data_IF_008740878678
#
_entry.id   IF_008740878678
#
_cell.length_a   1.000
_cell.length_b   1.000
_cell.length_c   1.000
_cell.angle_alpha   90.00
_cell.angle_beta   90.00
_cell.angle_gamma   90.00
#
_symmetry.space_group_name_H-M   'P 1'
#
loop_
_entity.id
_entity.type
_entity.pdbx_description
1 polymer ?
#
# COMPACT_ATOMS: atom_id res chain seq x y z
N UNK A 1 1.54 3.95 -18.41
CA UNK A 1 0.36 3.27 -18.21
C UNK A 1 -0.52 3.78 -16.94
N UNK A 2 -1.80 3.57 -16.83
CA UNK A 2 -2.83 3.90 -15.92
C UNK A 2 -2.91 3.06 -14.86
N UNK A 3 -2.54 3.76 -13.92
CA UNK A 3 -2.50 3.19 -12.34
C UNK A 3 -3.56 4.09 -11.55
N UNK A 4 -4.14 3.06 -10.62
CA UNK A 4 -5.00 3.71 -9.34
C UNK A 4 -4.11 3.01 -8.75
N UNK A 5 -3.78 4.13 -7.20
CA UNK A 5 -3.47 3.89 -5.89
C UNK A 5 -4.10 3.70 -4.47
N UNK A 6 -3.97 2.55 -3.78
CA UNK A 6 -4.58 2.46 -2.47
C UNK A 6 -3.06 2.93 -1.77
N UNK A 7 -3.29 4.06 -1.06
CA UNK A 7 -2.23 4.28 -0.63
C UNK A 7 -2.25 5.06 1.19
N UNK A 8 -1.50 4.67 2.14
CA UNK A 8 -1.56 5.58 3.22
C UNK A 8 -0.29 5.62 3.98
N UNK A 9 -0.20 6.69 4.87
CA UNK A 9 1.12 7.14 5.48
C UNK A 9 2.37 7.11 4.93
N UNK A 10 3.74 7.47 5.45
CA UNK A 10 4.86 7.44 4.23
C UNK A 10 5.46 6.76 3.49
N UNK A 11 4.64 5.25 4.18
CA UNK A 11 4.80 4.10 3.08
C UNK A 11 4.33 4.49 1.48
N UNK A 12 2.75 4.89 1.81
CA UNK A 12 2.40 5.51 0.72
C UNK A 12 2.79 6.71 -0.58
N UNK A 13 3.00 7.61 0.74
CA UNK A 13 3.79 8.71 0.32
C UNK A 13 5.02 8.40 -0.60
N UNK A 14 6.02 7.75 0.50
CA UNK A 14 6.93 7.00 -1.32
C UNK A 14 6.67 6.15 -2.15
N UNK A 15 5.61 5.54 -2.04
CA UNK A 15 4.96 4.64 -2.98
C UNK A 15 4.69 5.45 -4.67
N UNK A 16 3.96 6.18 -3.88
CA UNK A 16 3.37 7.13 -4.83
C UNK A 16 4.51 7.97 -5.49
N UNK A 17 5.54 8.17 -4.66
CA UNK A 17 6.82 9.26 -5.36
C UNK A 17 7.32 8.16 -6.02
N UNK A 18 7.49 7.04 -5.80
CA UNK A 18 8.31 6.08 -6.88
C UNK A 18 7.47 5.87 -7.96
N UNK A 19 6.39 5.93 -8.12
CA UNK A 19 5.74 5.13 -9.11
C UNK A 19 5.37 6.19 -10.57
N UNK A 20 5.49 8.03 -9.46
CA UNK A 20 5.40 8.82 -10.51
C UNK A 20 7.24 8.91 -11.45
N UNK A 21 7.93 8.86 -10.41
CA UNK A 21 9.31 8.83 -11.05
C UNK A 21 9.92 7.90 -11.70
N UNK A 22 9.13 6.76 -11.70
CA UNK A 22 9.20 5.55 -12.60
C UNK A 22 8.09 5.61 -14.12
N UNK A 23 7.32 6.65 -14.20
CA UNK A 23 6.29 7.58 -15.31
C UNK A 23 5.65 6.69 -15.88
N UNK A 24 4.62 5.89 -14.60
CA UNK A 24 3.55 5.76 -13.97
C UNK A 24 2.58 7.11 -14.09
N UNK A 25 0.97 7.13 -14.61
CA UNK A 25 0.66 7.75 -14.81
C UNK A 25 -0.81 7.71 -13.89
N UNK A 26 -0.29 8.39 -12.31
CA UNK A 26 -1.63 7.96 -11.42
C UNK A 26 -2.89 8.69 -11.52
N UNK A 27 -3.94 7.90 -11.92
CA UNK A 27 -5.27 8.18 -11.90
C UNK A 27 -5.95 8.97 -10.92
N UNK A 28 -5.93 8.29 -10.06
CA UNK A 28 -6.32 8.65 -8.69
C UNK A 28 -5.76 7.70 -7.66
N UNK A 29 -5.92 8.05 -6.39
CA UNK A 29 -5.11 7.41 -4.85
C UNK A 29 -6.81 7.62 -4.12
N UNK A 30 -6.70 6.20 -3.76
CA UNK A 30 -7.38 6.00 -2.45
C UNK A 30 -7.04 5.94 -1.53
N UNK A 31 -7.07 6.76 0.18
CA UNK A 31 -6.56 6.56 0.89
C UNK A 31 -7.47 6.45 2.02
N UNK A 32 -7.17 6.74 3.40
CA UNK A 32 -8.17 6.99 4.59
C UNK A 32 -8.20 8.15 5.03
N UNK A 33 -8.95 8.96 5.78
CA UNK A 33 -9.38 9.71 6.51
C UNK A 33 -8.35 9.44 8.12
N UNK A 34 -7.33 10.72 8.54
CA UNK A 34 -6.89 10.61 9.73
C UNK A 34 -7.45 11.04 10.65
N UNK A 35 -7.41 9.74 11.94
CA UNK A 35 -7.92 9.82 12.65
C UNK A 35 -7.67 11.18 13.92
N UNK A 36 -8.44 12.19 14.17
CA UNK A 36 -8.44 13.26 14.50
C UNK A 36 -7.80 12.86 15.97
N UNK A 37 -7.85 11.77 16.70
CA UNK A 37 -7.15 11.86 18.02
C UNK A 37 -5.71 10.72 17.81
N UNK A 38 -4.95 10.50 16.70
CA UNK A 38 -3.70 9.92 16.63
C UNK A 38 -2.81 11.53 16.32
N UNK A 39 -1.68 11.82 16.77
CA UNK A 39 -0.73 12.28 16.70
C UNK A 39 -0.02 11.99 15.27
N UNK A 40 -0.57 12.43 14.09
CA UNK A 40 -0.01 12.14 12.88
C UNK A 40 1.72 12.67 12.51
N UNK A 41 2.40 12.04 12.87
CA UNK A 41 4.23 12.60 13.25
C UNK A 41 4.02 11.49 11.41
N UNK A 42 3.38 11.38 10.60
CA UNK A 42 3.63 10.71 8.90
C UNK A 42 3.04 11.63 8.41
N UNK A 43 3.87 11.38 6.90
CA UNK A 43 3.20 12.03 5.83
C UNK A 43 1.45 11.63 5.59
N UNK A 44 1.71 13.02 4.54
CA UNK A 44 0.19 13.00 4.40
C UNK A 44 -0.27 12.40 2.75
N UNK A 45 -0.62 11.56 2.47
CA UNK A 45 -1.13 11.05 1.22
C UNK A 45 -1.90 12.05 0.35
N UNK A 46 -3.39 12.45 1.23
CA UNK A 46 -3.68 13.29 0.59
C UNK A 46 -3.18 14.71 0.16
N UNK A 47 -2.43 15.06 0.97
CA UNK A 47 -1.56 16.28 0.65
C UNK A 47 -1.02 16.44 -0.30
N UNK A 48 0.18 15.14 -0.62
CA UNK A 48 0.93 14.71 -1.73
C UNK A 48 -0.01 14.78 -2.81
N UNK A 49 -0.75 14.14 -2.80
CA UNK A 49 -2.07 13.97 -4.22
C UNK A 49 -2.85 15.62 -4.60
N UNK A 50 -3.13 16.11 -4.06
CA UNK A 50 -3.12 17.99 -3.95
C UNK A 50 -1.95 18.59 -4.41
N UNK A 51 -0.33 18.51 -3.81
CA UNK A 51 0.50 19.13 -4.37
C UNK A 51 1.02 18.18 -6.05
N UNK A 52 0.40 17.16 -6.08
CA UNK A 52 0.44 16.66 -7.41
C UNK A 52 -0.49 16.72 -8.69
N UNK A 53 -1.33 17.66 -8.00
CA UNK A 53 -2.95 17.60 -8.81
C UNK A 53 -3.89 16.52 -8.96
N UNK A 54 -3.22 15.27 -8.44
CA UNK A 54 -3.90 14.33 -8.57
C UNK A 54 -5.78 13.81 -7.67
N UNK A 55 -6.42 13.63 -8.14
CA UNK A 55 -7.86 12.69 -7.55
C UNK A 55 -7.66 12.37 -6.51
N UNK A 56 -7.81 12.47 -5.21
CA UNK A 56 -8.26 11.81 -3.76
C UNK A 56 -9.48 11.52 -3.07
N UNK A 57 -9.30 10.32 -3.63
CA UNK A 57 -10.50 9.96 -2.70
C UNK A 57 -10.37 9.17 -1.20
N UNK A 58 -11.43 9.64 0.42
CA UNK A 58 -11.02 8.38 1.18
C UNK A 58 -12.23 8.08 1.72
N UNK A 59 -12.68 7.16 0.97
CA UNK A 59 -14.34 6.43 1.29
C UNK A 59 -13.97 5.42 2.63
N UNK A 60 -15.24 5.59 3.15
CA UNK A 60 -15.26 4.39 4.36
C UNK A 60 -14.87 2.94 3.96
N UNK A 61 -15.91 2.45 3.20
CA UNK A 61 -15.83 1.51 2.10
C UNK A 61 -15.69 1.47 0.48
N UNK A 62 -14.59 1.48 0.21
CA UNK A 62 -13.91 1.52 -1.17
C UNK A 62 -14.60 0.00 -1.72
N UNK A 63 -15.12 -1.27 -1.39
CA UNK A 63 -15.55 -2.05 -2.08
C UNK A 63 -17.18 -1.57 -2.52
N UNK A 64 -17.89 -0.56 -1.92
CA UNK A 64 -19.00 -0.03 -2.39
C UNK A 64 -19.18 0.37 -3.84
N UNK A 65 -20.45 -0.67 -4.49
CA UNK A 65 -20.71 -0.50 -5.83
C UNK A 65 -20.28 0.97 -6.57
N UNK A 66 -20.53 1.85 -5.81
CA UNK A 66 -19.96 3.22 -6.62
C UNK A 66 -18.77 3.19 -6.45
N UNK A 67 -17.99 3.10 -5.56
CA UNK A 67 -16.27 3.04 -5.75
C UNK A 67 -15.79 2.35 -6.95
N UNK A 68 -16.36 1.02 -6.58
CA UNK A 68 -16.31 -0.58 -7.83
C UNK A 68 -16.38 0.25 -9.23
N UNK A 69 -17.56 1.16 -9.86
CA UNK A 69 -17.97 1.27 -10.35
C UNK A 69 -16.83 2.70 -11.33
N UNK A 70 -16.65 3.65 -10.08
CA UNK A 70 -16.09 4.98 -10.62
C UNK A 70 -14.66 4.31 -10.68
N UNK A 71 -14.13 3.54 -10.25
CA UNK A 71 -12.50 2.36 -10.48
C UNK A 71 -12.61 2.02 -11.57
N UNK A 72 -13.36 1.49 -12.55
CA UNK A 72 -13.81 0.78 -13.38
C UNK A 72 -13.67 1.96 -14.80
N UNK A 73 -14.45 3.20 -14.01
CA UNK A 73 -14.64 4.35 -15.17
C UNK A 73 -13.08 5.07 -15.78
N UNK A 74 -12.26 4.91 -14.75
CA UNK A 74 -10.94 5.30 -14.56
C UNK A 74 -9.76 4.42 -15.42
N UNK A 75 -10.08 2.91 -15.79
CA UNK A 75 -10.05 1.71 -16.57
C UNK A 75 -8.38 1.86 -16.04
N UNK A 76 -8.14 1.57 -14.87
CA UNK A 76 -6.68 1.29 -14.75
C UNK A 76 -5.65 0.58 -15.36
N UNK A 77 -5.03 0.75 -15.81
CA UNK A 77 -3.86 -0.64 -16.67
C UNK A 77 -3.02 -1.59 -15.29
N UNK A 78 -3.04 -1.10 -14.15
CA UNK A 78 -2.32 -1.83 -12.95
C UNK A 78 -2.88 -0.89 -11.45
N UNK A 79 -3.05 -1.93 -10.74
CA UNK A 79 -3.35 -1.17 -9.39
C UNK A 79 -2.28 -1.43 -8.13
N UNK A 80 -2.51 -0.52 -7.66
CA UNK A 80 -0.87 -0.23 -6.61
C UNK A 80 -1.82 -0.33 -5.27
N UNK A 81 -1.03 -1.01 -4.00
CA UNK A 81 -0.99 -0.24 -2.85
C UNK A 81 -0.39 -0.91 -2.09
N UNK A 82 -0.04 0.26 -0.97
CA UNK A 82 1.45 0.94 -0.13
C UNK A 82 0.62 1.51 1.16
N UNK A 83 0.56 -0.21 2.43
CA UNK A 83 0.15 0.73 3.65
C UNK A 83 -1.22 0.42 3.70
N UNK A 84 -2.35 0.90 2.51
CA UNK A 84 -3.79 0.95 2.82
C UNK A 84 -4.56 -0.42 3.58
N UNK A 85 -5.33 0.59 4.74
CA UNK A 85 -5.37 -0.53 5.46
C UNK A 85 -6.84 -1.56 5.79
N UNK A 86 -7.78 -1.41 4.01
CA UNK A 86 -8.67 -2.13 3.50
C UNK A 86 -8.65 -3.00 2.92
N UNK A 87 -9.15 -4.01 3.18
CA UNK A 87 -8.82 -5.54 1.76
C UNK A 87 -9.89 -4.50 0.50
N UNK A 88 -9.25 -5.32 -0.22
CA UNK A 88 -9.97 -4.63 -1.63
C UNK A 88 -10.94 -5.82 -2.06
N UNK A 89 -11.68 -5.46 -2.70
CA UNK A 89 -13.00 -6.93 -3.32
C UNK A 89 -12.10 -7.25 -4.54
N UNK A 90 -12.62 -8.79 -4.79
CA UNK A 90 -11.93 -9.13 -6.11
C UNK A 90 -12.42 -8.67 -7.68
N UNK A 91 -14.13 -7.91 -7.12
CA UNK A 91 -14.18 -7.32 -8.15
C UNK A 91 -13.23 -6.01 -8.85
N UNK A 92 -12.90 -5.08 -7.83
CA UNK A 92 -11.29 -4.15 -7.85
C UNK A 92 -10.32 -4.76 -8.36
N UNK A 93 -9.44 -5.53 -8.01
CA UNK A 93 -8.34 -6.58 -8.58
C UNK A 93 -8.37 -6.83 -9.83
N UNK A 94 -9.90 -7.31 -10.47
CA UNK A 94 -10.15 -7.55 -11.70
C UNK A 94 -10.19 -6.28 -12.63
N UNK A 95 -10.13 -5.28 -12.55
CA UNK A 95 -10.27 -4.17 -13.47
C UNK A 95 -8.88 -4.04 -14.33
N UNK A 96 -7.65 -4.27 -13.47
CA UNK A 96 -6.49 -4.06 -14.10
C UNK A 96 -6.17 -5.19 -14.67
N UNK A 97 -5.64 -5.32 -16.10
CA UNK A 97 -5.08 -6.09 -16.52
C UNK A 97 -3.89 -6.68 -16.04
N UNK A 98 -3.04 -5.89 -16.19
CA UNK A 98 -1.96 -5.98 -15.74
C UNK A 98 -1.73 -6.42 -14.05
N UNK A 99 -2.31 -6.22 -13.64
CA UNK A 99 -2.66 -6.73 -12.11
C UNK A 99 -3.01 -5.95 -11.26
N UNK A 100 -2.98 -6.37 -9.79
CA UNK A 100 -3.12 -5.62 -8.85
C UNK A 100 -2.10 -6.14 -7.81
N UNK A 101 -1.33 -5.28 -7.30
CA UNK A 101 -0.08 -5.80 -6.53
C UNK A 101 -0.14 -5.24 -5.04
N UNK A 102 0.66 -5.55 -4.28
CA UNK A 102 0.62 -4.98 -2.40
C UNK A 102 2.26 -4.86 -2.18
N UNK A 103 2.68 -3.87 -1.65
CA UNK A 103 4.02 -3.81 -1.01
C UNK A 103 3.55 -3.72 0.77
N UNK A 104 3.98 -5.07 1.07
CA UNK A 104 3.65 -5.41 2.32
C UNK A 104 5.28 -5.83 3.23
N UNK A 105 5.00 -5.67 4.51
CA UNK A 105 6.19 -4.96 5.27
C UNK A 105 6.47 -6.06 5.96
N UNK A 106 6.87 -7.49 4.82
CA UNK A 106 7.21 -8.45 5.63
C UNK A 106 7.97 -9.46 4.64
N UNK A 107 9.08 -10.19 5.16
CA UNK A 107 9.43 -11.45 3.95
C UNK A 107 8.13 -12.68 3.67
N UNK A 108 7.65 -12.25 3.05
CA UNK A 108 6.30 -13.08 2.57
C UNK A 108 7.07 -14.60 2.58
N UNK A 109 6.84 -15.58 2.76
CA UNK A 109 5.19 -15.87 3.31
C UNK A 109 5.06 -15.70 5.13
N UNK A 110 6.40 -15.57 5.37
CA UNK A 110 6.27 -14.96 7.18
C UNK A 110 5.90 -13.62 7.33
N UNK A 111 4.75 -13.82 8.13
CA UNK A 111 4.57 -12.52 9.20
C UNK A 111 3.34 -11.79 7.86
N UNK A 112 2.45 -12.86 6.99
CA UNK A 112 0.75 -11.73 6.69
C UNK A 112 0.33 -11.46 7.88
N UNK A 113 -0.52 -10.69 7.64
CA UNK A 113 -1.82 -9.65 7.93
C UNK A 113 -1.44 -8.36 8.54
N UNK A 114 -1.89 -8.06 9.88
CA UNK A 114 -2.15 -6.67 10.44
C UNK A 114 0.01 -6.66 11.24
N UNK A 115 0.52 -5.13 11.03
CA UNK A 115 1.66 -5.29 12.15
C UNK A 115 2.62 -6.08 11.73
N UNK A 116 3.00 -6.65 10.77
CA UNK A 116 4.24 -7.45 10.51
C UNK A 116 5.78 -7.19 11.03
N UNK A 117 5.56 -5.44 10.78
CA UNK A 117 6.80 -5.44 11.82
C UNK A 117 7.08 -5.38 13.68
N UNK A 118 5.93 -5.47 13.78
CA UNK A 118 5.88 -5.71 15.52
C UNK A 118 6.14 -6.68 15.72
N UNK A 119 5.44 -7.86 15.04
CA UNK A 119 5.63 -9.29 14.95
C UNK A 119 6.50 -9.77 14.78
N UNK A 120 7.87 -9.17 13.99
CA UNK A 120 9.22 -9.77 13.61
C UNK A 120 10.22 -9.36 14.79
N UNK A 121 9.93 -7.97 15.32
CA UNK A 121 10.29 -7.66 16.31
C UNK A 121 9.94 -8.20 17.93
N UNK A 122 8.94 -8.96 18.05
CA UNK A 122 8.49 -9.42 19.22
C UNK A 122 8.82 -10.93 18.96
N UNK A 123 9.33 -11.65 17.91
CA UNK A 123 9.50 -12.81 18.02
C UNK A 123 11.20 -12.82 17.84
N UNK A 124 11.93 -11.93 17.65
CA UNK A 124 13.49 -11.18 17.76
C UNK A 124 14.11 -11.71 16.76
N UNK A 125 13.28 -11.35 15.76
CA UNK A 125 14.32 -11.97 14.18
C UNK A 125 15.02 -10.59 14.07
N UNK A 126 16.23 -10.90 13.17
CA UNK A 126 17.72 -10.55 13.01
C UNK A 126 17.48 -9.81 11.86
N UNK A 127 16.47 -9.92 11.20
CA UNK A 127 16.47 -9.72 9.56
C UNK A 127 14.60 -9.86 9.38
N UNK A 128 14.18 -8.45 8.63
CA UNK A 128 12.61 -8.55 7.93
C UNK A 128 12.95 -7.96 6.55
N UNK A 129 11.79 -7.58 5.75
CA UNK A 129 12.08 -7.17 4.67
C UNK A 129 10.54 -6.66 4.00
N UNK A 130 11.04 -5.87 2.83
CA UNK A 130 9.24 -5.51 2.24
C UNK A 130 9.25 -6.32 0.87
N UNK A 131 7.87 -6.93 0.73
CA UNK A 131 7.35 -7.95 -0.49
C UNK A 131 6.59 -7.35 -1.08
N UNK A 132 7.06 -6.96 -2.52
CA UNK A 132 5.94 -6.85 -3.24
C UNK A 132 5.36 -8.29 -4.23
N UNK A 133 4.19 -8.56 -4.02
CA UNK A 133 3.19 -9.19 -4.56
C UNK A 133 1.73 -9.20 -4.89
N UNK A 134 1.68 -10.34 -5.91
CA UNK A 134 0.13 -10.28 -6.59
C UNK A 134 -1.03 -9.78 -4.81
N UNK A 135 -1.42 -9.04 -5.52
CA UNK A 135 -3.04 -9.43 -4.92
C UNK A 135 -4.19 -10.16 -5.30
N UNK A 136 -4.70 -10.97 -4.02
CA UNK A 136 -5.46 -11.91 -4.68
C UNK A 136 -6.85 -11.91 -3.30
N UNK A 137 -7.67 -12.38 -3.35
CA UNK A 137 -8.91 -12.95 -2.57
C UNK A 137 -8.50 -12.65 -1.36
N UNK A 138 -7.65 -13.65 -1.20
CA UNK A 138 -6.74 -13.99 0.35
C UNK A 138 -5.65 -13.12 0.24
N UNK A 139 -5.57 -12.14 1.75
CA UNK A 139 -4.66 -11.51 2.13
C UNK A 139 -3.35 -12.17 1.63
N UNK A 140 -2.24 -11.16 1.59
CA UNK A 140 -1.08 -11.55 1.28
C UNK A 140 -0.15 -12.97 0.85
N UNK A 141 -1.31 -13.76 -0.14
CA UNK A 141 -1.39 -14.94 -0.43
C UNK A 141 -0.83 -14.95 -1.85
N UNK A 142 -0.50 -13.88 -2.86
CA UNK A 142 -0.54 -14.02 -4.06
C UNK A 142 1.36 -14.22 -4.34
N UNK A 143 1.14 -14.25 -5.38
CA UNK A 143 2.53 -14.40 -6.12
C UNK A 143 3.49 -13.52 -6.11
N UNK A 144 4.80 -13.72 -5.22
CA UNK A 144 5.66 -12.70 -4.82
C UNK A 144 6.47 -12.38 -6.13
N UNK A 145 6.23 -11.00 -6.34
CA UNK A 145 7.60 -10.43 -7.73
C UNK A 145 8.63 -9.90 -7.28
N UNK A 146 8.76 -9.62 -5.88
CA UNK A 146 10.14 -8.98 -5.56
C UNK A 146 10.44 -8.81 -4.11
N UNK A 147 11.02 -9.01 -3.64
CA UNK A 147 11.85 -9.11 -2.35
C UNK A 147 12.80 -8.35 -1.88
N UNK A 148 13.00 -7.10 -0.72
CA UNK A 148 14.12 -6.49 -0.07
C UNK A 148 14.35 -7.08 1.05
N UNK A 149 15.42 -7.87 1.74
CA UNK A 149 15.90 -7.83 2.93
C UNK A 149 16.53 -6.68 3.44
N UNK A 150 16.50 -6.45 4.89
CA UNK A 150 16.63 -5.17 5.76
C UNK A 150 16.91 -5.69 6.75
N UNK A 151 18.26 -6.13 7.41
CA UNK A 151 18.77 -6.67 8.66
C UNK A 151 18.16 -5.82 9.69
N UNK A 152 18.26 -5.97 11.14
CA UNK A 152 17.64 -5.56 11.85
C UNK A 152 18.52 -5.20 13.17
N UNK A 153 18.40 -3.94 13.51
CA UNK A 153 19.72 -3.54 14.51
C UNK A 153 19.46 -3.94 16.21
N UNK A 154 20.10 -4.03 16.84
CA UNK A 154 19.65 -4.37 18.29
C UNK A 154 19.15 -3.45 18.89
N UNK A 155 19.08 -2.47 18.56
CA UNK A 155 18.33 -0.88 18.93
C UNK A 155 17.31 -0.64 18.00
N UNK A 156 16.97 -0.90 16.94
CA UNK A 156 15.99 -0.59 15.74
C UNK A 156 14.76 -1.16 16.53
N UNK A 157 13.42 -0.12 16.47
CA UNK A 157 12.17 -0.34 16.82
C UNK A 157 11.11 0.14 15.87
N UNK A 158 9.73 -0.12 15.94
CA UNK A 158 8.62 -0.37 14.57
C UNK A 158 9.09 0.66 13.85
N UNK A 159 9.24 1.82 14.64
CA UNK A 159 9.14 3.23 13.74
C UNK A 159 9.92 3.47 13.06
N UNK A 160 11.70 3.16 13.37
CA UNK A 160 12.99 2.98 12.71
C UNK A 160 12.87 2.09 11.44
N UNK A 161 12.30 1.03 11.92
CA UNK A 161 12.32 0.15 10.84
C UNK A 161 10.93 0.35 9.37
N UNK A 162 9.60 1.09 9.61
CA UNK A 162 9.17 1.81 8.92
C UNK A 162 9.71 2.74 8.09
N UNK A 163 11.14 3.67 8.19
CA UNK A 163 11.33 4.24 7.22
C UNK A 163 12.82 3.94 6.62
N UNK A 164 12.82 2.38 7.03
CA UNK A 164 14.11 2.11 6.03
C UNK A 164 13.77 1.59 4.36
#
# INVERSE_FOLDING_TARGET
>A
MKTVVFAYHDMGCLGIEALLAAGYEISAIFTHTDNPGEKAFYGSVARLAAERGIPVYAPDDVNHPLWVERIAQLSPDVIFSFYYRHLICDEILQLAPAGAFNLHGSLLPKYRGRAPLNWVLVNGETETGVTLHRMVKRADAGAIVAQLRIAIAPDDIALSLIHI
#
